data_IF_141557347476
#
_entry.id   IF_141557347476
#
_cell.length_a   1.000
_cell.length_b   1.000
_cell.length_c   1.000
_cell.angle_alpha   90.00
_cell.angle_beta   90.00
_cell.angle_gamma   90.00
#
_symmetry.space_group_name_H-M   'P 1'
#
loop_
_entity.id
_entity.type
_entity.pdbx_description
1 polymer ?
#
# COMPACT_ATOMS: atom_id res chain seq x y z
N UNK A 1 47.18 -27.80 31.42
CA UNK A 1 46.81 -28.92 31.23
C UNK A 1 45.33 -29.09 32.15
N UNK A 2 44.35 -28.72 31.18
CA UNK A 2 43.27 -29.30 31.27
C UNK A 2 42.28 -29.23 32.23
N UNK A 3 41.51 -28.38 32.44
CA UNK A 3 39.46 -28.92 32.27
C UNK A 3 39.02 -29.76 33.42
N UNK A 4 37.75 -29.86 33.45
CA UNK A 4 36.42 -29.23 32.72
C UNK A 4 35.34 -29.38 33.76
N UNK A 5 34.39 -28.64 33.46
CA UNK A 5 33.08 -29.26 33.93
C UNK A 5 32.38 -28.16 35.08
N UNK A 6 31.37 -27.16 35.13
CA UNK A 6 30.06 -27.27 35.02
C UNK A 6 29.05 -27.77 35.96
N UNK A 7 28.36 -27.13 36.74
CA UNK A 7 27.23 -27.89 37.27
C UNK A 7 26.23 -25.83 37.26
N UNK A 8 24.94 -26.18 37.46
CA UNK A 8 24.28 -24.89 36.90
C UNK A 8 23.33 -24.38 37.91
N UNK A 9 23.62 -23.01 38.40
CA UNK A 9 22.67 -22.34 39.32
C UNK A 9 21.38 -21.67 39.02
N UNK A 10 20.40 -22.24 39.89
CA UNK A 10 19.31 -22.16 39.69
C UNK A 10 19.00 -20.67 39.75
N UNK A 11 18.87 -19.72 39.17
CA UNK A 11 17.74 -18.81 38.71
C UNK A 11 16.35 -18.53 39.07
N UNK A 12 16.29 -18.39 40.16
CA UNK A 12 14.41 -18.36 40.33
C UNK A 12 13.66 -17.16 39.27
N UNK A 13 12.22 -17.96 39.07
CA UNK A 13 11.50 -17.08 38.50
C UNK A 13 10.95 -15.68 39.54
N UNK A 14 11.16 -13.99 38.75
CA UNK A 14 10.43 -13.49 39.11
C UNK A 14 9.57 -13.01 38.00
N UNK A 15 7.97 -13.16 38.48
CA UNK A 15 6.97 -12.99 37.61
C UNK A 15 6.68 -11.48 37.66
N UNK A 16 6.31 -10.47 36.64
CA UNK A 16 5.79 -9.21 36.63
C UNK A 16 4.37 -9.67 36.14
N UNK A 17 3.90 -8.95 37.50
CA UNK A 17 2.01 -8.82 37.72
C UNK A 17 1.95 -7.73 37.29
N UNK A 18 0.88 -7.59 35.43
CA UNK A 18 0.79 -6.77 35.18
C UNK A 18 -0.94 -6.55 35.33
N UNK A 19 -1.64 -5.51 36.07
CA UNK A 19 -2.33 -5.38 35.87
C UNK A 19 -3.48 -4.78 34.44
N UNK A 20 -4.21 -6.09 34.41
CA UNK A 20 -4.94 -5.38 33.15
C UNK A 20 -5.68 -3.81 33.42
N UNK A 21 -5.51 -2.87 32.76
CA UNK A 21 -6.53 -1.93 32.51
C UNK A 21 -6.82 -1.75 31.09
N UNK A 22 -8.15 -2.03 31.00
CA UNK A 22 -8.38 -2.50 29.40
C UNK A 22 -8.90 -0.97 28.96
N UNK A 23 -8.07 -0.67 28.00
CA UNK A 23 -8.01 0.31 26.77
C UNK A 23 -9.50 0.31 25.75
N UNK A 24 -9.99 0.68 25.50
CA UNK A 24 -11.05 0.65 24.64
C UNK A 24 -10.69 1.06 23.20
N UNK A 25 -10.47 0.48 22.43
CA UNK A 25 -10.36 0.92 20.78
C UNK A 25 -11.63 1.58 20.29
N UNK A 26 -11.07 2.67 19.52
CA UNK A 26 -11.84 3.68 19.08
C UNK A 26 -12.74 2.70 17.67
N UNK A 27 -14.27 3.19 17.73
CA UNK A 27 -15.56 2.47 17.10
C UNK A 27 -14.92 3.92 15.55
N UNK A 28 -14.78 3.21 14.67
CA UNK A 28 -14.62 4.31 13.31
C UNK A 28 -16.28 4.11 12.54
N UNK A 29 -16.74 5.01 12.88
CA UNK A 29 -18.04 5.79 12.47
C UNK A 29 -18.10 6.05 11.20
N UNK A 30 -18.05 5.61 9.63
CA UNK A 30 -18.15 6.20 8.62
C UNK A 30 -19.30 5.63 7.89
N UNK A 31 -20.27 6.67 8.06
CA UNK A 31 -21.49 6.95 6.78
C UNK A 31 -22.09 5.92 6.29
N UNK A 32 -23.37 5.30 6.94
CA UNK A 32 -24.24 4.53 5.96
C UNK A 32 -25.00 4.89 5.43
N UNK A 33 -24.64 5.38 3.89
CA UNK A 33 -25.28 5.30 2.57
C UNK A 33 -26.13 4.34 2.78
N UNK A 34 -27.89 4.62 2.27
CA UNK A 34 -29.09 3.97 2.49
C UNK A 34 -28.83 3.06 1.30
N UNK A 35 -28.69 1.99 1.30
CA UNK A 35 -28.99 0.68 0.42
C UNK A 35 -29.84 0.35 0.68
N UNK A 36 -31.00 -0.11 -0.42
CA UNK A 36 -32.37 -1.01 -0.31
C UNK A 36 -32.04 -1.88 0.37
N UNK A 37 -33.11 -2.30 0.84
CA UNK A 37 -32.99 -3.62 1.27
C UNK A 37 -32.92 -4.96 0.66
N UNK A 38 -32.06 -5.67 0.33
CA UNK A 38 -31.60 -6.67 -0.08
C UNK A 38 -32.83 -8.14 0.45
N UNK A 39 -33.30 -8.59 -0.12
CA UNK A 39 -33.96 -9.85 0.35
C UNK A 39 -33.08 -10.77 1.08
N UNK A 40 -33.56 -10.89 2.44
CA UNK A 40 -33.33 -12.03 3.32
C UNK A 40 -33.53 -13.70 2.73
N UNK A 41 -32.67 -14.29 2.47
CA UNK A 41 -33.20 -15.62 2.42
C UNK A 41 -32.46 -16.46 4.01
N UNK A 42 -33.44 -16.31 4.37
CA UNK A 42 -34.37 -16.94 5.77
C UNK A 42 -33.21 -18.27 5.53
N UNK A 43 -32.64 -19.17 6.19
CA UNK A 43 -32.54 -20.61 6.39
C UNK A 43 -32.37 -20.74 7.78
N UNK A 44 -33.78 -20.88 7.76
CA UNK A 44 -34.30 -21.49 9.42
C UNK A 44 -35.36 -22.84 9.16
N UNK A 45 -34.72 -23.99 9.23
CA UNK A 45 -35.98 -25.21 9.39
C UNK A 45 -36.80 -25.09 10.63
N UNK A 46 -38.04 -24.83 10.69
CA UNK A 46 -38.93 -25.18 11.67
C UNK A 46 -39.94 -25.75 11.02
N UNK A 47 -40.20 -26.97 11.55
CA UNK A 47 -41.21 -28.06 11.31
C UNK A 47 -42.64 -27.37 11.87
N UNK A 48 -43.82 -27.04 11.12
CA UNK A 48 -44.91 -26.89 11.80
C UNK A 48 -45.69 -27.35 11.19
N UNK A 49 -46.21 -28.66 11.96
CA UNK A 49 -47.28 -29.79 11.15
C UNK A 49 -48.97 -28.99 10.97
N UNK A 50 -49.26 -29.11 9.92
CA UNK A 50 -51.07 -28.66 9.95
C UNK A 50 -51.40 -29.36 8.66
N UNK A 51 -52.30 -30.17 9.50
CA UNK A 51 -53.83 -31.12 8.55
C UNK A 51 -54.39 -30.67 7.78
N UNK A 52 -55.09 -30.88 6.60
CA UNK A 52 -55.87 -30.61 6.38
C UNK A 52 -56.14 -31.45 4.68
N UNK A 53 -57.22 -32.42 5.24
CA UNK A 53 -58.12 -33.20 3.92
C UNK A 53 -58.31 -32.67 3.36
N UNK A 54 -57.64 -32.91 2.17
CA UNK A 54 -58.39 -32.84 0.53
C UNK A 54 -58.17 -34.42 -0.45
N UNK A 55 -58.87 -35.20 -0.52
CA UNK A 55 -59.27 -36.47 -0.98
C UNK A 55 -59.46 -35.97 -2.40
N UNK A 56 -58.24 -36.33 -3.58
CA UNK A 56 -59.02 -36.72 -5.14
C UNK A 56 -58.21 -37.18 -5.98
N UNK A 57 -58.11 -38.17 -6.03
CA UNK A 57 -58.32 -39.25 -7.46
C UNK A 57 -56.62 -39.40 -7.94
N UNK A 58 -56.26 -40.78 -7.75
CA UNK A 58 -55.59 -41.50 -8.68
C UNK A 58 -54.73 -41.56 -9.79
N UNK A 59 -54.02 -40.78 -10.16
CA UNK A 59 -53.05 -40.75 -11.43
C UNK A 59 -51.59 -41.03 -10.97
N UNK A 60 -51.68 -42.50 -11.00
CA UNK A 60 -50.04 -43.04 -10.82
C UNK A 60 -49.38 -43.09 -11.99
N UNK A 61 -47.94 -42.66 -11.93
CA UNK A 61 -46.91 -42.80 -12.55
C UNK A 61 -45.88 -41.32 -12.92
N UNK A 62 -46.20 -40.80 -12.10
CA UNK A 62 -45.58 -39.51 -12.56
C UNK A 62 -44.49 -38.72 -10.61
N UNK A 63 -44.72 -39.11 -9.67
CA UNK A 63 -44.21 -39.14 -8.50
C UNK A 63 -43.40 -39.33 -7.64
N UNK A 64 -42.41 -39.85 -8.45
CA UNK A 64 -41.21 -40.09 -8.33
C UNK A 64 -40.15 -39.45 -8.43
N UNK A 65 -40.05 -38.14 -9.22
CA UNK A 65 -39.33 -37.52 -9.41
C UNK A 65 -38.86 -36.16 -8.48
N UNK A 66 -39.71 -36.01 -7.85
CA UNK A 66 -40.00 -34.46 -7.40
C UNK A 66 -39.75 -34.87 -5.50
N UNK A 67 -40.24 -35.87 -4.76
CA UNK A 67 -39.84 -36.08 -3.33
C UNK A 67 -37.83 -36.25 -3.87
N UNK A 68 -37.91 -37.27 -4.65
CA UNK A 68 -36.15 -37.15 -4.58
C UNK A 68 -35.10 -36.42 -4.73
N UNK A 69 -35.80 -35.08 -5.42
CA UNK A 69 -35.09 -33.53 -5.62
C UNK A 69 -35.37 -32.88 -4.33
N UNK A 70 -36.07 -33.22 -3.77
CA UNK A 70 -35.99 -32.51 -2.47
C UNK A 70 -35.30 -32.84 -1.48
N UNK A 71 -35.54 -34.39 -0.94
CA UNK A 71 -34.47 -35.05 -0.12
C UNK A 71 -33.10 -35.28 -0.67
N UNK A 72 -32.59 -34.77 -1.85
CA UNK A 72 -31.39 -34.03 -2.50
C UNK A 72 -30.70 -33.03 -1.90
N UNK A 73 -31.86 -31.51 -2.37
CA UNK A 73 -31.36 -30.93 -2.10
C UNK A 73 -31.62 -30.54 -0.29
N UNK A 74 -31.99 -31.12 0.08
CA UNK A 74 -32.04 -31.51 1.89
C UNK A 74 -30.74 -32.04 2.39
N UNK A 75 -30.18 -32.61 1.72
CA UNK A 75 -28.84 -33.48 1.96
C UNK A 75 -27.63 -33.01 1.86
N UNK A 76 -28.10 -32.14 1.12
CA UNK A 76 -26.84 -30.66 0.84
C UNK A 76 -27.07 -29.58 1.58
N UNK A 77 -28.51 -29.22 1.91
CA UNK A 77 -28.76 -28.17 2.75
C UNK A 77 -27.48 -28.38 4.36
N UNK A 78 -27.47 -29.98 4.68
CA UNK A 78 -27.09 -30.30 6.08
C UNK A 78 -25.47 -30.42 6.20
N UNK A 79 -25.18 -29.95 4.74
CA UNK A 79 -23.50 -30.02 4.20
C UNK A 79 -23.00 -29.00 4.52
N UNK A 80 -21.41 -28.69 4.61
CA UNK A 80 -20.60 -27.42 4.88
C UNK A 80 -20.67 -26.96 3.03
N UNK A 81 -20.58 -25.79 3.37
CA UNK A 81 -20.68 -25.24 2.26
C UNK A 81 -19.00 -25.09 1.51
N UNK A 82 -18.23 -25.01 2.19
CA UNK A 82 -16.81 -24.97 1.86
C UNK A 82 -16.31 -26.98 1.35
N UNK A 83 -16.63 -27.66 1.90
CA UNK A 83 -15.94 -28.89 1.21
C UNK A 83 -17.14 -30.12 1.11
N UNK A 84 -18.67 -30.01 1.03
CA UNK A 84 -19.48 -30.26 0.17
C UNK A 84 -19.91 -31.71 1.05
N UNK A 85 -19.00 -32.05 2.30
CA UNK A 85 -18.97 -33.57 2.97
C UNK A 85 -19.41 -33.37 4.40
N UNK A 86 -18.64 -32.87 4.96
CA UNK A 86 -19.22 -32.78 6.44
C UNK A 86 -20.08 -32.13 7.15
N UNK A 87 -20.71 -32.75 8.32
CA UNK A 87 -21.98 -32.04 8.38
C UNK A 87 -21.87 -30.41 8.99
N UNK A 88 -22.98 -29.80 9.01
CA UNK A 88 -22.46 -28.41 9.65
C UNK A 88 -22.93 -28.79 11.01
N UNK A 89 -21.67 -27.96 11.87
CA UNK A 89 -21.52 -28.28 13.71
C UNK A 89 -21.15 -26.59 14.15
N UNK A 90 -20.76 -25.39 13.01
CA UNK A 90 -20.94 -23.93 13.39
C UNK A 90 -21.62 -23.19 12.72
N UNK A 91 -21.70 -22.26 13.36
CA UNK A 91 -22.46 -21.04 13.22
C UNK A 91 -22.02 -20.00 13.60
N UNK A 92 -22.19 -19.21 12.71
CA UNK A 92 -21.51 -17.60 12.69
C UNK A 92 -22.46 -16.79 13.68
N UNK A 93 -22.56 -15.81 14.53
CA UNK A 93 -23.17 -14.85 15.58
C UNK A 93 -24.12 -14.02 14.35
N UNK A 94 -22.84 -13.52 14.07
CA UNK A 94 -23.76 -12.26 12.84
C UNK A 94 -24.59 -12.62 11.67
N UNK A 95 -24.41 -13.25 10.86
CA UNK A 95 -24.87 -13.07 9.31
C UNK A 95 -25.08 -15.11 9.67
N UNK A 96 -25.11 -15.60 10.60
CA UNK A 96 -25.59 -16.80 10.48
C UNK A 96 -25.48 -18.12 9.83
N UNK A 97 -24.01 -17.98 8.39
CA UNK A 97 -23.94 -18.89 8.09
C UNK A 97 -23.12 -20.05 8.72
N UNK A 98 -23.22 -21.04 7.99
CA UNK A 98 -22.95 -22.13 8.78
C UNK A 98 -21.77 -23.13 8.07
N UNK A 99 -21.12 -23.59 8.54
CA UNK A 99 -20.10 -24.57 8.34
C UNK A 99 -19.48 -25.68 9.36
N UNK A 100 -18.80 -26.57 8.46
CA UNK A 100 -18.05 -27.82 9.72
C UNK A 100 -17.38 -26.93 10.28
N UNK A 101 -16.47 -27.14 11.32
CA UNK A 101 -15.36 -26.51 12.55
C UNK A 101 -14.54 -26.69 11.38
N UNK A 102 -13.91 -27.38 10.97
CA UNK A 102 -12.82 -28.16 10.23
C UNK A 102 -12.29 -27.02 9.47
N UNK A 103 -13.59 -26.93 8.37
CA UNK A 103 -12.94 -25.86 7.34
C UNK A 103 -12.93 -24.77 8.05
N UNK A 104 -13.78 -24.01 8.64
CA UNK A 104 -13.72 -22.27 9.16
C UNK A 104 -12.44 -22.33 9.72
N UNK A 105 -12.10 -23.16 10.36
CA UNK A 105 -10.48 -23.41 11.30
C UNK A 105 -9.65 -22.87 9.89
N UNK A 106 -9.80 -24.13 8.73
CA UNK A 106 -8.61 -24.07 8.09
C UNK A 106 -8.68 -22.74 7.06
N UNK A 107 -10.16 -21.85 6.59
CA UNK A 107 -10.22 -20.99 6.20
C UNK A 107 -9.25 -19.43 7.08
N UNK A 108 -9.85 -19.74 8.04
CA UNK A 108 -9.44 -18.40 9.26
C UNK A 108 -8.02 -18.58 9.45
N UNK A 109 -7.47 -19.76 9.34
CA UNK A 109 -5.83 -19.69 9.49
C UNK A 109 -5.01 -19.60 8.25
N UNK A 110 -5.62 -19.99 6.98
CA UNK A 110 -5.07 -19.65 5.47
C UNK A 110 -4.72 -18.22 5.54
N UNK A 111 -6.21 -17.49 5.94
CA UNK A 111 -6.41 -16.21 6.12
C UNK A 111 -5.11 -15.04 6.67
N UNK A 112 -5.29 -15.66 7.90
CA UNK A 112 -4.27 -15.19 8.90
C UNK A 112 -2.89 -15.37 8.61
N UNK A 113 -2.53 -16.22 7.93
CA UNK A 113 -0.97 -16.99 7.93
C UNK A 113 -0.54 -16.30 6.13
N UNK A 114 -1.65 -16.32 5.48
CA UNK A 114 -0.86 -15.64 4.51
C UNK A 114 -0.95 -14.04 4.87
N UNK A 115 -1.43 -13.42 5.76
CA UNK A 115 -1.19 -11.50 6.10
C UNK A 115 0.11 -11.40 6.58
N UNK A 116 0.46 -11.28 5.71
CA UNK A 116 2.05 -10.57 6.22
C UNK A 116 2.31 -8.94 5.61
N UNK A 117 1.54 -7.98 5.48
CA UNK A 117 1.37 -6.60 5.28
C UNK A 117 1.04 -6.16 6.10
N UNK A 118 1.14 -5.02 5.94
CA UNK A 118 1.03 -4.02 7.27
C UNK A 118 -0.62 -3.17 6.81
N UNK A 119 -1.28 -3.89 6.43
CA UNK A 119 -3.33 -3.26 6.71
C UNK A 119 -3.14 -4.43 7.51
N UNK A 120 -4.34 -4.07 8.05
CA UNK A 120 -5.02 -4.58 8.69
C UNK A 120 -5.66 -5.75 7.89
N UNK A 121 -5.61 -7.36 8.60
CA UNK A 121 -6.06 -8.13 8.31
C UNK A 121 -7.58 -8.41 8.65
N UNK A 122 -8.76 -8.27 7.32
CA UNK A 122 -10.21 -8.53 7.62
C UNK A 122 -10.58 -9.97 7.15
N UNK A 123 -10.98 -11.07 8.81
CA UNK A 123 -11.42 -12.04 8.09
C UNK A 123 -13.06 -11.58 8.08
N UNK A 124 -13.82 -12.55 6.45
CA UNK A 124 -14.59 -12.28 6.16
C UNK A 124 -15.86 -13.96 6.26
N UNK A 125 -16.57 -13.68 6.48
CA UNK A 125 -17.92 -14.75 5.65
C UNK A 125 -17.17 -15.37 4.68
N UNK A 126 -16.91 -16.35 4.31
CA UNK A 126 -16.76 -16.89 3.16
C UNK A 126 -17.60 -17.23 2.15
N UNK A 127 -18.69 -16.74 2.42
CA UNK A 127 -20.17 -16.98 1.95
C UNK A 127 -21.07 -15.64 1.26
N UNK A 128 -21.30 -14.73 2.41
CA UNK A 128 -21.95 -13.36 2.26
C UNK A 128 -20.87 -12.14 2.36
N UNK A 129 -19.40 -12.19 2.44
CA UNK A 129 -18.27 -11.40 3.04
C UNK A 129 -18.45 -10.54 3.44
N UNK A 130 -19.49 -10.69 5.17
CA UNK A 130 -19.45 -9.66 6.21
C UNK A 130 -18.25 -10.19 7.00
N UNK A 131 -17.82 -8.96 7.70
CA UNK A 131 -16.40 -8.72 8.28
C UNK A 131 -16.85 -9.71 9.83
N UNK A 132 -16.29 -10.55 10.31
CA UNK A 132 -16.07 -11.53 11.51
C UNK A 132 -15.29 -10.66 12.39
N UNK A 133 -15.53 -10.60 13.61
CA UNK A 133 -15.17 -9.93 14.73
C UNK A 133 -14.31 -10.94 14.83
N UNK A 134 -13.01 -10.12 15.54
CA UNK A 134 -11.72 -11.01 16.27
C UNK A 134 -12.34 -12.58 17.21
N UNK A 135 -13.61 -11.47 18.28
CA UNK A 135 -13.82 -11.91 19.20
C UNK A 135 -14.50 -13.33 18.60
N UNK A 136 -14.98 -13.15 17.89
CA UNK A 136 -15.74 -14.78 17.48
C UNK A 136 -14.90 -16.09 16.80
N UNK A 137 -14.21 -15.37 15.39
CA UNK A 137 -13.34 -16.06 14.85
C UNK A 137 -11.98 -16.92 15.77
N UNK A 138 -11.73 -16.16 16.53
CA UNK A 138 -10.21 -16.56 17.35
C UNK A 138 -11.14 -17.55 18.38
N UNK A 139 -11.93 -18.11 18.61
CA UNK A 139 -12.95 -19.25 19.36
C UNK A 139 -12.49 -20.39 18.57
N UNK A 140 -12.31 -20.40 17.27
CA UNK A 140 -12.62 -21.85 16.52
C UNK A 140 -11.06 -22.02 15.67
N UNK A 141 -9.41 -21.07 16.25
CA UNK A 141 -8.51 -21.53 15.94
C UNK A 141 -7.76 -21.65 17.27
N UNK A 142 -6.53 -22.33 16.86
CA UNK A 142 -5.64 -22.22 17.78
C UNK A 142 -4.89 -20.79 18.41
N UNK A 143 -4.42 -20.93 19.56
CA UNK A 143 -3.98 -19.25 20.09
C UNK A 143 -2.43 -19.32 19.59
N UNK A 144 -1.45 -19.65 18.99
CA UNK A 144 -0.96 -19.39 17.86
C UNK A 144 -1.25 -18.86 16.38
N UNK A 145 -2.53 -18.89 16.12
CA UNK A 145 -2.68 -18.36 14.72
C UNK A 145 -3.23 -16.97 15.60
N UNK A 146 -3.82 -16.51 16.55
CA UNK A 146 -4.60 -15.35 16.90
C UNK A 146 -3.25 -14.39 17.76
N UNK A 147 -2.29 -14.90 17.89
CA UNK A 147 -0.96 -14.52 18.51
C UNK A 147 0.02 -13.97 16.48
N UNK A 148 -0.48 -14.93 15.74
CA UNK A 148 0.16 -14.38 14.46
C UNK A 148 -0.99 -13.16 14.26
N UNK A 149 -1.73 -13.22 14.09
CA UNK A 149 -2.88 -12.38 13.41
C UNK A 149 -2.31 -11.02 14.52
N UNK A 150 -2.81 -10.92 16.18
CA UNK A 150 -2.24 -9.89 17.18
C UNK A 150 -0.68 -9.25 16.68
N UNK A 151 0.35 -9.84 16.16
CA UNK A 151 1.66 -9.38 16.16
C UNK A 151 1.70 -8.82 15.03
N UNK A 152 1.24 -9.40 13.58
CA UNK A 152 1.24 -8.66 12.26
C UNK A 152 -0.09 -7.01 11.95
N UNK A 153 -1.07 -7.59 13.08
CA UNK A 153 -1.65 -5.92 13.13
C UNK A 153 -1.61 -4.89 14.20
N UNK A 154 -0.69 -5.02 14.78
CA UNK A 154 -0.44 -3.86 15.97
C UNK A 154 -0.10 -2.47 14.98
N UNK A 155 -0.70 -1.67 15.86
CA UNK A 155 -0.70 -0.32 15.29
C UNK A 155 0.45 0.33 15.09
N UNK A 156 1.08 1.15 14.10
CA UNK A 156 2.25 1.76 13.72
C UNK A 156 3.30 0.89 13.96
N UNK A 157 2.64 -0.35 13.06
CA UNK A 157 3.77 -1.61 12.34
C UNK A 157 4.90 -0.82 11.21
N UNK A 158 5.62 -1.15 11.62
CA UNK A 158 6.88 -0.37 10.82
C UNK A 158 6.79 -1.16 9.48
N UNK A 159 7.28 -0.52 8.22
CA UNK A 159 8.18 -1.17 7.48
C UNK A 159 9.47 -2.24 7.53
N UNK A 160 9.49 -3.04 6.97
CA UNK A 160 11.32 -3.34 7.26
C UNK A 160 11.78 -4.22 6.00
N UNK A 161 13.11 -3.84 5.66
CA UNK A 161 13.65 -4.30 5.25
C UNK A 161 14.90 -5.09 5.48
N UNK A 162 15.49 -6.22 5.28
CA UNK A 162 16.25 -7.02 5.15
C UNK A 162 17.82 -6.37 4.42
N UNK A 163 18.75 -6.37 5.45
CA UNK A 163 20.00 -5.91 4.53
C UNK A 163 20.74 -6.91 3.80
N UNK A 164 20.98 -6.59 2.52
CA UNK A 164 21.32 -7.62 1.39
C UNK A 164 22.15 -8.57 1.66
N UNK A 165 23.87 -7.71 2.88
CA UNK A 165 24.95 -8.32 2.79
C UNK A 165 24.31 -9.34 4.45
N UNK A 166 24.02 -9.16 5.31
CA UNK A 166 23.97 -9.14 6.77
C UNK A 166 22.72 -9.80 6.86
N UNK A 167 21.51 -9.66 6.40
CA UNK A 167 19.81 -10.16 6.73
C UNK A 167 19.24 -9.69 7.85
N UNK A 168 20.26 -8.91 8.46
CA UNK A 168 19.12 -8.11 9.11
C UNK A 168 17.89 -7.60 9.38
N UNK A 169 17.35 -7.30 10.09
CA UNK A 169 16.03 -6.89 9.03
C UNK A 169 16.26 -5.32 9.86
N UNK A 170 16.04 -4.13 8.73
CA UNK A 170 16.09 -2.53 9.34
C UNK A 170 14.86 -1.51 9.24
N UNK A 171 14.27 -1.27 10.18
CA UNK A 171 13.28 -0.50 10.51
C UNK A 171 13.47 1.24 9.93
N UNK A 172 12.95 1.34 8.78
CA UNK A 172 13.76 2.82 8.53
C UNK A 172 12.59 4.30 9.62
N UNK A 173 11.34 4.03 9.90
CA UNK A 173 10.43 4.81 10.27
C UNK A 173 10.10 4.04 11.78
N UNK A 174 10.46 4.18 13.12
CA UNK A 174 9.83 3.84 14.01
C UNK A 174 9.55 3.99 15.08
N UNK A 175 7.91 3.93 15.10
CA UNK A 175 7.14 5.36 16.22
C UNK A 175 7.07 5.06 17.52
N UNK A 176 8.13 3.70 17.99
CA UNK A 176 8.68 3.66 19.23
C UNK A 176 10.05 4.39 19.61
N UNK A 177 10.28 5.06 18.90
CA UNK A 177 11.58 6.05 19.20
C UNK A 177 11.05 7.69 19.31
N UNK A 178 9.83 7.68 18.82
CA UNK A 178 8.80 8.85 19.57
C UNK A 178 9.34 9.55 20.69
N UNK A 179 9.99 10.98 21.24
CA UNK A 179 9.93 11.32 22.25
C UNK A 179 8.70 11.95 22.73
N UNK A 180 8.30 11.53 24.48
CA UNK A 180 7.33 12.49 24.86
C UNK A 180 7.69 13.81 24.97
N UNK A 181 6.91 14.70 24.70
CA UNK A 181 6.64 16.38 24.97
C UNK A 181 7.63 16.91 24.12
N UNK A 182 8.43 16.45 22.80
CA UNK A 182 8.49 16.95 21.49
C UNK A 182 7.63 17.55 20.82
N UNK A 183 7.93 18.84 20.25
CA UNK A 183 6.93 19.38 19.51
C UNK A 183 7.99 19.12 18.18
N UNK A 184 7.25 18.03 17.58
CA UNK A 184 7.53 17.56 16.23
C UNK A 184 7.08 19.08 14.97
N UNK A 185 5.87 19.08 14.95
CA UNK A 185 5.29 20.24 13.90
C UNK A 185 6.19 21.56 14.19
N UNK A 186 6.35 22.10 15.16
CA UNK A 186 7.25 23.33 15.85
C UNK A 186 8.93 23.04 14.80
N UNK A 187 9.41 21.82 15.23
CA UNK A 187 10.66 21.38 14.37
C UNK A 187 10.59 21.61 12.83
N UNK A 188 9.63 20.58 12.56
CA UNK A 188 9.66 21.08 11.24
C UNK A 188 9.34 22.25 10.05
N UNK A 189 8.51 23.18 11.31
CA UNK A 189 8.33 24.22 10.55
C UNK A 189 9.80 25.59 10.99
N UNK A 190 10.54 25.07 12.11
CA UNK A 190 11.34 26.47 12.16
C UNK A 190 13.00 25.64 10.79
N UNK A 191 13.12 24.68 10.39
CA UNK A 191 13.43 23.76 9.40
C UNK A 191 12.95 24.61 8.20
N UNK A 192 11.74 24.39 7.87
CA UNK A 192 10.96 25.17 6.31
C UNK A 192 11.84 26.77 6.51
N UNK A 193 11.48 27.28 7.92
CA UNK A 193 11.51 28.58 8.06
C UNK A 193 12.99 29.26 7.99
N UNK A 194 13.94 28.48 8.29
CA UNK A 194 15.12 28.21 7.73
C UNK A 194 15.60 28.54 6.36
N UNK A 195 15.22 26.92 5.60
CA UNK A 195 15.23 27.14 4.19
C UNK A 195 14.40 28.36 3.50
N UNK A 196 13.29 29.30 3.75
CA UNK A 196 13.08 30.32 3.18
C UNK A 196 13.94 31.14 4.05
N UNK A 197 14.69 31.75 4.68
CA UNK A 197 15.57 32.62 5.23
C UNK A 197 17.15 32.48 4.35
N UNK A 198 17.16 31.52 3.55
CA UNK A 198 18.55 30.87 3.26
C UNK A 198 19.17 31.95 2.15
N UNK A 199 20.46 32.25 2.49
CA UNK A 199 21.21 33.40 1.54
C UNK A 199 21.06 33.37 -0.04
N UNK A 200 20.84 32.41 -0.46
CA UNK A 200 20.68 32.00 -1.95
C UNK A 200 19.33 32.95 -2.58
N UNK A 201 18.73 33.55 -1.42
CA UNK A 201 17.57 34.07 -1.68
C UNK A 201 17.96 35.97 -1.62
N UNK A 202 19.14 36.20 -1.46
CA UNK A 202 19.58 37.63 -0.88
C UNK A 202 20.36 37.93 -2.42
N UNK A 203 21.15 37.21 -2.81
CA UNK A 203 22.33 37.71 -3.88
C UNK A 203 21.99 38.12 -5.27
N UNK A 204 20.65 38.84 -5.34
CA UNK A 204 19.93 39.54 -6.87
C UNK A 204 19.60 40.53 -6.45
N UNK A 205 19.24 41.24 -5.32
CA UNK A 205 19.29 42.48 -4.98
C UNK A 205 20.21 43.73 -4.84
N UNK A 206 21.76 42.95 -4.63
CA UNK A 206 22.70 43.92 -4.35
C UNK A 206 23.93 44.02 -5.69
N UNK A 207 23.05 43.71 -6.70
CA UNK A 207 23.50 44.36 -8.14
C UNK A 207 23.85 45.01 -8.88
N UNK A 208 22.31 45.92 -9.00
CA UNK A 208 22.36 46.92 -9.85
C UNK A 208 22.87 48.36 -9.34
N UNK A 209 24.03 48.83 -8.87
CA UNK A 209 24.60 50.59 -8.67
C UNK A 209 25.22 51.13 -9.48
N UNK A 210 25.97 49.53 -10.31
CA UNK A 210 27.29 50.38 -10.78
C UNK A 210 27.78 49.55 -12.06
N UNK A 211 27.13 49.36 -12.84
CA UNK A 211 27.50 48.78 -14.39
C UNK A 211 26.83 49.27 -15.18
N UNK A 212 26.91 50.11 -15.83
CA UNK A 212 25.62 50.50 -17.33
C UNK A 212 27.10 50.00 -18.42
N UNK A 213 26.68 48.79 -18.75
CA UNK A 213 27.22 48.42 -19.94
C UNK A 213 26.50 46.83 -19.73
N UNK A 214 26.02 46.63 -21.37
CA UNK A 214 25.39 45.57 -21.18
C UNK A 214 24.64 44.57 -20.83
N UNK A 215 23.19 44.78 -20.45
CA UNK A 215 22.15 44.20 -20.08
C UNK A 215 21.86 43.09 -21.71
N UNK A 216 21.93 41.48 -21.12
CA UNK A 216 21.16 40.85 -22.07
C UNK A 216 20.27 40.47 -21.11
N UNK A 217 18.73 40.34 -21.46
CA UNK A 217 17.69 40.33 -20.87
C UNK A 217 17.72 38.93 -20.63
N UNK A 218 17.69 38.33 -19.64
CA UNK A 218 16.33 37.11 -18.66
C UNK A 218 15.73 37.54 -17.78
N UNK A 219 14.52 36.93 -18.55
CA UNK A 219 13.76 38.12 -17.73
C UNK A 219 12.66 37.19 -16.65
N UNK A 220 13.10 35.61 -17.42
CA UNK A 220 12.50 34.29 -16.35
C UNK A 220 12.88 34.16 -15.16
N UNK A 221 14.19 34.23 -14.65
CA UNK A 221 14.93 33.75 -13.24
C UNK A 221 14.47 34.87 -12.41
N UNK A 222 13.68 35.77 -11.97
CA UNK A 222 13.78 36.29 -10.89
C UNK A 222 11.86 35.88 -10.98
N UNK A 223 11.28 35.57 -11.12
CA UNK A 223 9.79 35.53 -11.30
C UNK A 223 9.91 34.15 -10.57
N UNK A 224 10.72 33.38 -11.38
CA UNK A 224 10.76 32.10 -10.79
C UNK A 224 11.32 31.45 -9.26
N UNK A 225 12.31 32.46 -8.78
CA UNK A 225 13.00 32.96 -7.78
C UNK A 225 12.02 33.11 -6.57
N UNK A 226 11.44 34.41 -6.61
CA UNK A 226 10.14 34.63 -6.21
C UNK A 226 8.83 33.71 -5.70
N UNK A 227 8.43 33.39 -7.14
CA UNK A 227 7.98 32.33 -6.58
C UNK A 227 7.98 30.43 -5.95
N UNK A 228 9.26 30.48 -5.93
CA UNK A 228 9.88 29.19 -4.70
C UNK A 228 9.96 29.74 -3.34
N UNK A 229 10.58 31.24 -3.74
CA UNK A 229 10.71 31.77 -1.82
C UNK A 229 9.06 31.70 -1.22
N UNK A 230 7.83 32.53 -1.94
CA UNK A 230 7.08 32.80 -2.01
C UNK A 230 6.01 31.09 -1.31
N UNK A 231 6.45 30.21 -2.23
CA UNK A 231 6.11 28.93 -1.51
C UNK A 231 6.40 28.37 -0.46
N UNK A 232 7.57 28.50 -0.20
CA UNK A 232 8.45 28.06 0.99
C UNK A 232 7.28 28.79 2.47
N UNK A 233 7.28 29.99 2.08
CA UNK A 233 6.47 31.07 3.06
C UNK A 233 5.23 30.80 3.33
N UNK A 234 4.59 29.61 2.13
CA UNK A 234 3.01 29.49 1.98
C UNK A 234 2.73 28.27 3.07
N UNK A 235 4.29 27.17 3.12
CA UNK A 235 4.02 26.11 3.86
C UNK A 235 4.32 26.79 5.37
N UNK A 236 4.74 27.55 5.63
CA UNK A 236 4.91 27.98 7.55
C UNK A 236 3.82 28.02 8.10
N UNK A 237 2.20 29.16 7.26
CA UNK A 237 0.95 28.75 8.36
C UNK A 237 0.30 27.27 8.31
N UNK A 238 0.80 26.43 7.20
CA UNK A 238 0.21 25.19 7.43
C UNK A 238 1.12 24.37 8.14
N UNK A 239 2.00 24.42 8.92
CA UNK A 239 2.54 23.45 9.68
C UNK A 239 2.71 24.38 11.32
N UNK A 240 1.16 24.10 11.43
CA UNK A 240 0.83 24.40 13.18
C UNK A 240 0.64 23.17 13.42
N UNK A 241 0.58 23.51 14.87
CA UNK A 241 0.41 22.07 16.41
C UNK A 241 -1.12 21.97 16.02
N UNK A 242 -2.20 22.58 15.67
CA UNK A 242 -3.64 21.95 15.40
C UNK A 242 -3.98 21.56 14.08
N UNK A 243 -2.99 21.06 13.48
CA UNK A 243 -3.18 20.49 11.74
C UNK A 243 -4.28 19.28 12.04
N UNK A 244 -5.21 19.31 11.37
CA UNK A 244 -6.22 18.14 11.21
C UNK A 244 -5.24 16.93 10.69
N UNK A 245 -6.03 15.28 11.51
CA UNK A 245 -5.22 14.39 10.93
C UNK A 245 -5.10 14.26 9.21
N UNK A 246 -6.51 14.55 8.87
CA UNK A 246 -7.00 13.99 7.11
C UNK A 246 -6.24 14.55 6.91
N UNK A 247 -5.67 16.22 7.04
CA UNK A 247 -5.27 16.80 6.00
C UNK A 247 -3.72 16.73 6.20
N UNK A 248 -2.80 16.02 6.98
CA UNK A 248 -1.46 15.99 7.40
C UNK A 248 -0.72 15.47 5.99
N UNK A 249 -1.10 14.44 5.71
CA UNK A 249 -0.97 13.53 4.27
C UNK A 249 -0.60 14.83 3.07
N UNK A 250 -1.69 15.62 2.76
CA UNK A 250 -2.00 16.76 2.03
C UNK A 250 -0.75 17.67 2.46
N UNK A 251 -0.75 17.88 3.47
CA UNK A 251 0.34 19.21 3.69
C UNK A 251 1.79 18.61 3.51
N UNK A 252 1.64 17.29 4.20
CA UNK A 252 3.29 15.86 4.11
C UNK A 252 3.64 16.24 1.48
N UNK A 253 2.79 16.25 1.31
CA UNK A 253 2.55 15.87 -0.24
C UNK A 253 2.80 17.25 -1.00
N UNK A 254 2.43 18.35 -0.33
CA UNK A 254 2.67 19.59 -0.40
C UNK A 254 4.07 20.30 -0.45
N UNK A 255 4.46 19.98 0.92
CA UNK A 255 5.49 20.23 1.43
C UNK A 255 6.99 20.07 0.67
N UNK A 256 6.72 18.27 0.84
CA UNK A 256 7.86 17.57 -0.11
C UNK A 256 7.63 18.02 -1.61
N UNK A 257 6.81 18.56 -2.31
CA UNK A 257 6.86 18.91 -3.56
C UNK A 257 7.52 20.77 -3.99
N UNK A 258 7.40 21.42 -2.92
CA UNK A 258 8.17 22.62 -2.72
C UNK A 258 9.57 22.54 -2.78
N UNK A 259 9.83 21.72 -1.16
CA UNK A 259 11.05 21.33 -1.33
C UNK A 259 12.22 20.76 -2.08
N UNK A 260 11.38 19.53 -3.10
CA UNK A 260 12.51 19.24 -4.17
C UNK A 260 12.54 20.30 -5.63
N UNK A 261 11.69 21.10 -5.48
CA UNK A 261 11.56 22.54 -6.77
C UNK A 261 12.84 23.42 -5.45
N UNK A 262 12.73 23.27 -4.61
CA UNK A 262 13.93 24.36 -3.90
C UNK A 262 15.08 23.87 -4.12
N UNK A 263 15.57 22.22 -3.84
CA UNK A 263 16.51 22.11 -4.06
C UNK A 263 17.13 21.84 -5.31
N UNK A 264 16.12 21.75 -5.98
CA UNK A 264 16.69 21.74 -7.44
C UNK A 264 17.14 22.57 -7.85
N UNK A 265 16.28 23.63 -7.47
CA UNK A 265 17.23 25.45 -7.59
C UNK A 265 18.13 25.66 -7.12
N UNK A 266 18.84 25.25 -5.77
CA UNK A 266 19.49 25.66 -5.09
C UNK A 266 20.85 24.57 -5.80
N UNK A 267 20.55 23.53 -6.46
CA UNK A 267 21.51 22.98 -6.94
C UNK A 267 22.31 23.32 -8.55
N UNK A 268 21.07 24.18 -8.68
CA UNK A 268 21.58 25.02 -10.03
C UNK A 268 22.51 25.98 -10.22
N UNK A 269 21.81 26.71 -8.95
CA UNK A 269 22.30 28.24 -8.92
C UNK A 269 23.95 27.97 -7.75
N UNK A 270 24.17 26.91 -7.25
CA UNK A 270 25.59 26.82 -7.12
C UNK A 270 26.51 26.18 -8.00
N UNK A 271 26.07 25.26 -8.78
CA UNK A 271 26.64 24.65 -9.95
C UNK A 271 27.11 25.99 -11.08
N UNK A 272 26.74 26.81 -11.21
CA UNK A 272 26.78 28.13 -11.88
C UNK A 272 27.74 28.78 -11.31
N UNK A 273 28.02 29.11 -9.82
CA UNK A 273 29.54 29.70 -9.05
C UNK A 273 30.77 29.04 -8.77
N UNK A 274 30.65 27.79 -9.54
CA UNK A 274 32.61 26.83 -8.88
C UNK A 274 32.01 25.52 -10.21
N UNK A 275 32.93 26.68 -11.19
CA UNK A 275 33.76 25.55 -12.58
C UNK A 275 34.76 24.64 -12.68
N UNK A 276 34.41 24.28 -10.85
CA UNK A 276 36.24 23.70 -10.53
C UNK A 276 36.27 22.68 -9.63
N UNK A 277 35.31 21.66 -9.12
CA UNK A 277 35.34 20.73 -8.73
C UNK A 277 34.94 19.03 -9.24
N UNK A 278 35.08 18.19 -8.91
CA UNK A 278 34.81 17.18 -9.95
C UNK A 278 34.20 16.45 -8.57
N UNK A 279 33.42 15.23 -8.90
CA UNK A 279 31.84 14.99 -8.86
C UNK A 279 32.25 13.64 -8.35
N UNK A 280 32.97 13.68 -6.73
CA UNK A 280 33.09 12.47 -5.98
C UNK A 280 32.89 12.66 -4.65
N UNK A 281 32.05 12.25 -3.92
CA UNK A 281 31.67 11.99 -3.06
C UNK A 281 30.15 11.67 -2.72
N UNK A 282 29.26 10.60 -3.00
CA UNK A 282 27.86 10.64 -2.55
C UNK A 282 27.16 10.73 -0.80
N UNK A 283 27.90 12.19 -0.22
CA UNK A 283 26.78 12.50 0.92
C UNK A 283 25.77 13.49 0.48
N UNK A 284 24.63 13.38 0.59
CA UNK A 284 23.48 14.61 0.49
C UNK A 284 24.31 15.35 0.53
N UNK A 285 23.73 16.65 -0.64
CA UNK A 285 23.45 18.34 -0.25
C UNK A 285 23.49 18.38 1.10
N UNK A 286 23.37 19.44 1.64
CA UNK A 286 23.18 20.05 2.89
C UNK A 286 21.67 19.98 3.28
N UNK A 287 20.88 20.38 1.74
CA UNK A 287 19.74 20.61 1.38
C UNK A 287 18.87 19.59 1.46
N UNK A 288 19.58 18.56 0.74
CA UNK A 288 19.04 17.08 0.70
C UNK A 288 18.62 16.59 2.15
N UNK A 289 19.54 16.86 3.11
CA UNK A 289 19.56 16.26 4.81
C UNK A 289 18.42 17.19 5.15
N UNK A 290 18.59 18.31 4.82
CA UNK A 290 17.30 19.13 5.60
C UNK A 290 16.13 18.40 5.06
N UNK A 291 15.49 18.15 3.97
CA UNK A 291 14.57 17.63 3.13
C UNK A 291 14.25 16.34 3.83
N UNK A 292 15.15 15.02 4.04
CA UNK A 292 14.57 14.46 4.93
C UNK A 292 14.52 14.16 6.39
N UNK A 293 15.28 15.03 6.76
CA UNK A 293 15.45 15.37 8.31
C UNK A 293 13.71 15.95 8.67
N UNK A 294 13.04 16.90 7.47
CA UNK A 294 11.74 17.48 7.73
C UNK A 294 10.90 16.27 7.15
N UNK A 295 11.19 15.56 6.20
CA UNK A 295 10.11 13.96 5.82
C UNK A 295 10.08 13.23 7.42
N UNK A 296 11.16 12.67 7.78
CA UNK A 296 11.34 11.88 9.06
C UNK A 296 10.59 12.67 9.98
N UNK A 297 10.51 13.98 10.25
CA UNK A 297 10.09 14.79 11.30
C UNK A 297 8.60 14.05 11.28
N UNK A 298 7.65 14.23 10.03
CA UNK A 298 6.24 13.62 9.98
C UNK A 298 6.25 12.57 10.32
N UNK A 299 6.84 11.75 10.33
CA UNK A 299 6.43 10.29 10.67
C UNK A 299 6.64 10.12 11.92
N UNK A 300 7.18 11.46 12.96
CA UNK A 300 7.00 11.32 14.56
C UNK A 300 5.71 12.55 14.84
N UNK A 301 5.61 12.61 14.02
CA UNK A 301 4.00 13.60 14.51
C UNK A 301 2.66 12.78 15.03
N UNK A 302 1.70 13.33 15.88
CA UNK A 302 0.95 12.27 16.14
C UNK A 302 -0.33 12.22 15.30
N UNK A 303 -0.71 11.00 15.12
CA UNK A 303 -1.51 10.39 13.69
C UNK A 303 -2.03 9.36 14.31
N UNK A 304 -3.10 9.27 13.41
CA UNK A 304 -3.92 7.62 12.95
C UNK A 304 -3.03 6.40 12.59
N UNK A 305 -2.95 5.73 13.25
CA UNK A 305 -1.85 4.15 12.38
C UNK A 305 -2.24 4.13 11.37
N UNK A 306 -3.37 4.26 10.29
CA UNK A 306 -3.33 3.80 8.94
C UNK A 306 -2.76 5.25 8.23
N UNK A 307 -2.86 7.13 8.69
CA UNK A 307 -2.08 7.86 8.35
C UNK A 307 -0.45 7.75 8.55
N UNK A 308 0.12 7.17 9.69
CA UNK A 308 1.22 7.10 9.64
C UNK A 308 1.94 5.96 8.98
N UNK A 309 1.02 4.77 8.45
CA UNK A 309 1.41 3.69 7.21
C UNK A 309 1.83 4.78 6.32
N UNK A 310 0.91 5.32 5.86
CA UNK A 310 1.09 6.53 4.58
C UNK A 310 2.10 7.05 4.26
N UNK A 311 2.02 8.03 5.57
CA UNK A 311 3.88 8.65 5.96
C UNK A 311 4.97 7.69 5.70
N UNK A 312 4.81 6.62 6.31
CA UNK A 312 6.40 5.51 6.16
C UNK A 312 6.61 5.69 4.44
N UNK A 313 5.70 5.25 3.73
CA UNK A 313 5.76 4.64 2.25
C UNK A 313 6.52 6.08 1.57
N UNK A 314 5.40 7.34 1.71
CA UNK A 314 5.74 8.50 1.29
C UNK A 314 7.45 8.98 1.68
N UNK A 315 7.71 8.80 2.80
CA UNK A 315 8.77 8.85 3.08
C UNK A 315 9.94 8.02 2.55
N UNK A 316 9.80 6.64 2.82
CA UNK A 316 10.75 6.04 1.77
C UNK A 316 10.68 6.17 0.69
N UNK A 317 9.30 6.62 -0.30
CA UNK A 317 9.44 7.02 -1.32
C UNK A 317 10.40 8.15 -2.00
N UNK A 318 10.48 9.45 -1.16
CA UNK A 318 11.62 10.11 -1.62
C UNK A 318 12.64 9.70 -1.09
N UNK A 319 13.15 9.25 0.15
CA UNK A 319 14.49 8.76 0.43
C UNK A 319 14.70 6.87 0.77
N UNK A 320 14.63 6.81 -0.01
CA UNK A 320 14.99 5.12 -0.17
C UNK A 320 16.14 4.54 0.26
N UNK A 321 17.33 5.49 0.92
CA UNK A 321 18.14 5.10 1.07
C UNK A 321 18.66 4.78 2.10
N UNK A 322 19.29 3.77 3.07
CA UNK A 322 19.57 3.31 4.53
C UNK A 322 20.68 2.74 4.59
N UNK A 323 21.40 3.08 5.71
CA UNK A 323 22.61 2.52 6.52
C UNK A 323 21.91 1.10 7.11
N UNK A 324 22.78 0.22 7.30
CA UNK A 324 22.77 -0.87 7.87
C UNK A 324 23.45 -0.88 9.26
N UNK A 325 22.60 -0.67 10.76
CA UNK A 325 22.83 -0.48 11.78
C UNK A 325 24.03 -1.48 12.35
N UNK A 326 24.07 -2.73 11.39
CA UNK A 326 25.15 -3.68 11.81
C UNK A 326 26.51 -4.06 11.13
N UNK A 327 26.16 -4.34 9.88
CA UNK A 327 27.34 -3.66 8.68
C UNK A 327 27.78 -2.56 8.18
N UNK A 328 26.99 -1.34 8.46
CA UNK A 328 26.93 -0.26 7.78
C UNK A 328 27.09 -0.07 6.51
N UNK A 329 26.69 -1.05 6.15
CA UNK A 329 26.12 -0.90 4.17
C UNK A 329 24.99 -0.34 3.64
N UNK A 330 25.20 0.89 3.22
CA UNK A 330 23.79 1.34 2.78
C UNK A 330 23.34 1.00 1.47
N UNK A 331 21.87 0.43 1.79
CA UNK A 331 21.18 -0.31 0.97
C UNK A 331 20.07 0.61 0.70
N UNK A 332 19.41 0.37 -0.55
CA UNK A 332 18.09 0.89 -1.23
C UNK A 332 16.89 -0.17 -0.30
N UNK A 333 15.83 0.93 0.29
CA UNK A 333 14.92 0.39 0.99
C UNK A 333 13.61 -0.10 -0.22
N UNK A 334 13.31 0.13 -1.08
CA UNK A 334 12.62 -0.13 -2.35
C UNK A 334 13.31 -1.45 -2.84
N UNK A 335 13.98 -1.54 -3.06
CA UNK A 335 14.36 -2.59 -4.36
C UNK A 335 15.69 -3.57 -3.41
N UNK A 336 15.96 -3.69 -2.76
CA UNK A 336 16.66 -4.00 -1.59
C UNK A 336 18.04 -4.10 -1.71
N UNK A 337 18.73 -3.80 -3.12
CA UNK A 337 19.76 -4.26 -3.85
C UNK A 337 20.66 -2.30 -2.57
N UNK A 338 22.43 -2.70 -2.91
CA UNK A 338 23.51 -1.78 -2.68
C UNK A 338 22.62 -0.32 -3.11
N UNK A 339 22.75 1.39 -2.07
CA UNK A 339 22.37 2.11 -2.72
C UNK A 339 23.07 2.64 -4.01
N UNK A 340 22.15 2.78 -4.84
CA UNK A 340 22.32 3.59 -6.61
C UNK A 340 21.89 4.74 -6.64
N UNK A 341 22.57 5.46 -5.70
CA UNK A 341 22.36 6.84 -5.92
C UNK A 341 21.23 7.58 -6.61
N UNK A 342 21.37 8.44 -7.86
CA UNK A 342 20.19 9.02 -8.53
C UNK A 342 19.75 8.08 -9.31
N UNK A 343 20.03 6.82 -9.81
CA UNK A 343 19.47 6.00 -10.52
C UNK A 343 18.25 5.15 -9.95
N UNK A 344 17.34 5.17 -10.90
CA UNK A 344 15.77 4.61 -10.77
C UNK A 344 16.08 3.00 -10.14
N UNK A 345 15.25 1.93 -8.81
CA UNK A 345 15.35 1.13 -8.82
C UNK A 345 15.29 -0.09 -9.99
N UNK A 346 14.71 0.00 -10.95
CA UNK A 346 14.72 -0.40 -12.36
C UNK A 346 15.78 -0.40 -13.53
N UNK A 347 16.40 0.94 -13.24
CA UNK A 347 17.64 0.92 -14.01
C UNK A 347 19.15 0.68 -13.50
N UNK A 348 19.06 0.62 -11.72
CA UNK A 348 20.05 -0.36 -11.27
C UNK A 348 19.98 -1.72 -11.24
N UNK A 349 18.48 -2.32 -11.32
CA UNK A 349 18.39 -3.58 -11.86
C UNK A 349 18.96 -3.51 -13.18
N UNK A 350 18.66 -3.13 -14.26
CA UNK A 350 19.16 -3.63 -15.85
C UNK A 350 20.71 -2.84 -15.62
N UNK A 351 21.35 -2.46 -14.71
CA UNK A 351 23.07 -2.02 -14.84
C UNK A 351 23.39 -3.33 -14.01
N UNK A 352 22.61 -3.85 -13.22
CA UNK A 352 23.13 -5.11 -12.95
C UNK A 352 23.14 -5.98 -13.81
N UNK A 353 22.28 -6.60 -14.36
CA UNK A 353 22.35 -7.16 -15.22
C UNK A 353 23.26 -7.09 -16.67
N UNK A 354 23.58 -5.51 -16.79
CA UNK A 354 24.55 -5.56 -17.82
C UNK A 354 26.15 -5.47 -17.50
N UNK A 355 26.35 -5.60 -15.95
CA UNK A 355 27.45 -5.17 -15.73
C UNK A 355 27.53 -6.68 -15.05
N UNK A 356 27.24 -7.34 -15.07
CA UNK A 356 27.51 -8.82 -13.84
C UNK A 356 27.38 -9.57 -14.71
N UNK A 357 28.08 -9.34 -16.40
CA UNK A 357 28.45 -10.56 -17.14
C UNK A 357 29.32 -11.52 -17.14
N UNK A 358 29.66 -12.03 -15.52
CA UNK A 358 31.04 -13.14 -15.45
C UNK A 358 30.79 -13.08 -14.09
N UNK A 359 30.20 -13.39 -12.77
CA UNK A 359 30.35 -13.31 -11.57
C UNK A 359 28.91 -14.13 -10.95
N UNK A 360 27.43 -13.76 -11.14
CA UNK A 360 26.61 -14.59 -11.04
C UNK A 360 25.36 -14.91 -11.59
N UNK A 361 25.43 -15.92 -12.38
CA UNK A 361 24.52 -16.26 -13.44
C UNK A 361 22.91 -16.26 -13.19
N UNK A 362 22.85 -16.90 -12.10
CA UNK A 362 21.43 -16.72 -11.49
C UNK A 362 21.25 -15.37 -10.45
N UNK A 363 21.88 -14.58 -10.70
CA UNK A 363 21.06 -13.42 -9.60
C UNK A 363 20.82 -12.66 -11.62
N UNK A 364 21.27 -12.84 -11.97
CA UNK A 364 21.65 -11.88 -13.69
C UNK A 364 19.67 -12.66 -14.20
N UNK A 365 19.46 -14.33 -14.16
CA UNK A 365 18.45 -14.44 -14.43
C UNK A 365 17.30 -14.08 -13.73
N UNK A 366 17.10 -14.26 -12.53
CA UNK A 366 16.03 -14.01 -11.86
C UNK A 366 15.64 -12.51 -11.52
N UNK A 367 16.71 -11.77 -11.71
CA UNK A 367 16.62 -10.25 -11.95
C UNK A 367 16.17 -9.57 -13.20
N UNK A 368 16.27 -10.46 -14.57
CA UNK A 368 16.03 -10.49 -15.63
C UNK A 368 14.29 -10.49 -15.48
N UNK A 369 14.10 -11.71 -14.74
CA UNK A 369 12.79 -12.59 -14.60
C UNK A 369 12.17 -11.65 -14.46
N UNK A 370 12.26 -10.96 -13.18
CA UNK A 370 11.01 -9.41 -12.32
C UNK A 370 11.21 -8.64 -12.93
N UNK A 371 12.18 -8.36 -14.14
CA UNK A 371 12.05 -6.88 -15.44
C UNK A 371 11.08 -7.62 -16.11
N UNK A 372 10.68 -8.31 -16.28
CA UNK A 372 9.80 -8.58 -17.26
C UNK A 372 8.63 -9.47 -17.24
N UNK A 373 8.32 -9.61 -15.87
CA UNK A 373 6.84 -10.51 -15.65
C UNK A 373 6.34 -9.68 -13.87
N UNK A 374 7.03 -8.96 -13.54
CA UNK A 374 6.59 -8.28 -12.61
C UNK A 374 6.41 -6.75 -12.18
N UNK A 375 5.50 -5.69 -11.98
CA UNK A 375 5.82 -4.88 -11.77
C UNK A 375 5.50 -3.98 -10.33
N UNK A 376 6.53 -3.23 -10.08
CA UNK A 376 5.96 -2.36 -8.17
C UNK A 376 4.71 -2.10 -8.24
N UNK A 377 4.40 -1.95 -6.69
CA UNK A 377 3.43 -1.38 -5.97
C UNK A 377 3.73 0.17 -5.94
N UNK A 378 2.64 0.98 -6.80
CA UNK A 378 2.79 2.63 -6.92
C UNK A 378 2.90 3.20 -5.45
N UNK A 379 2.53 2.65 -4.64
CA UNK A 379 2.15 3.19 -3.16
C UNK A 379 3.97 2.41 -2.12
N UNK A 380 3.95 1.47 -2.34
CA UNK A 380 5.18 0.86 -1.22
C UNK A 380 6.35 0.15 -2.25
N UNK A 381 6.14 0.03 -3.32
CA UNK A 381 7.20 -0.30 -4.46
C UNK A 381 7.28 -1.73 -4.37
N UNK A 382 7.10 -2.43 -3.77
CA UNK A 382 7.12 -3.98 -3.73
C UNK A 382 7.17 -4.89 -5.16
N UNK A 383 7.53 -5.90 -5.79
CA UNK A 383 7.55 -6.00 -7.21
C UNK A 383 6.49 -7.43 -6.99
N UNK A 384 5.86 -6.86 -7.58
CA UNK A 384 4.27 -7.66 -7.16
C UNK A 384 3.69 -8.49 -8.99
N UNK A 385 4.43 -10.17 -8.79
CA UNK A 385 3.80 -10.36 -10.35
C UNK A 385 2.28 -10.75 -10.55
N UNK A 386 2.47 -11.10 -11.44
CA UNK A 386 0.81 -10.99 -11.89
C UNK A 386 0.35 -12.22 -13.14
N UNK A 387 -0.26 -13.47 -12.50
CA UNK A 387 -0.25 -14.61 -13.50
C UNK A 387 -1.85 -14.34 -14.54
N UNK A 388 -1.75 -13.37 -14.63
CA UNK A 388 -2.96 -12.99 -15.95
C UNK A 388 -4.74 -12.59 -15.29
N UNK A 389 -5.51 -12.18 -16.14
CA UNK A 389 -6.78 -11.56 -15.58
C UNK A 389 -6.72 -10.25 -15.50
N UNK A 390 -7.57 -10.01 -13.87
CA UNK A 390 -8.27 -8.52 -13.92
C UNK A 390 -7.13 -7.26 -13.78
N UNK A 391 -7.17 -6.42 -14.07
CA UNK A 391 -6.45 -4.88 -14.19
C UNK A 391 -6.56 -4.28 -12.74
N UNK A 392 -7.46 -5.25 -11.65
CA UNK A 392 -7.75 -4.48 -10.33
C UNK A 392 -6.55 -5.57 -9.36
N UNK A 393 -5.37 -4.72 -8.58
CA UNK A 393 -4.63 -5.52 -8.12
C UNK A 393 -5.02 -4.37 -6.53
N UNK A 394 -4.67 -5.51 -5.76
CA UNK A 394 -4.99 -5.20 -4.43
C UNK A 394 -3.49 -5.63 -3.68
N UNK A 395 -2.44 -4.70 -3.27
CA UNK A 395 -1.12 -4.79 -2.73
C UNK A 395 -1.06 -5.29 -1.52
N UNK A 396 -0.27 -7.02 -1.37
CA UNK A 396 -0.33 -7.81 -0.03
C UNK A 396 0.08 -6.94 1.12
N UNK A 397 1.33 -6.19 0.54
CA UNK A 397 1.90 -5.38 1.43
C UNK A 397 1.61 -4.29 2.50
N UNK A 398 0.88 -3.58 1.52
CA UNK A 398 -0.08 -2.10 1.84
C UNK A 398 -1.24 -2.03 1.90
N UNK A 399 -1.78 -2.67 1.55
CA UNK A 399 -3.59 -2.73 0.80
C UNK A 399 -3.71 -1.81 -0.20
N UNK A 400 -2.70 -1.40 -0.99
CA UNK A 400 -2.99 -0.40 -1.66
C UNK A 400 -3.79 -0.80 -2.65
N UNK A 401 -5.40 -0.48 -3.56
CA UNK A 401 -5.87 -1.11 -4.49
C UNK A 401 -5.56 0.10 -5.45
N UNK A 402 -5.28 -0.53 -7.05
CA UNK A 402 -4.36 0.04 -8.04
C UNK A 402 -4.91 -0.45 -9.31
N UNK A 403 -5.13 -0.09 -10.16
CA UNK A 403 -4.72 -0.65 -11.60
C UNK A 403 -3.63 -0.57 -12.16
N UNK A 404 -3.68 -1.97 -12.69
CA UNK A 404 -2.07 -2.68 -13.12
C UNK A 404 -1.56 -2.02 -14.50
N UNK A 405 -2.65 -1.87 -15.01
CA UNK A 405 -2.50 -0.62 -16.56
C UNK A 405 -2.05 0.45 -16.54
N UNK A 406 -2.64 1.27 -15.83
CA UNK A 406 -2.49 2.87 -15.65
C UNK A 406 -1.84 3.47 -14.02
N UNK A 407 -1.48 2.35 -13.13
CA UNK A 407 -0.89 2.39 -11.94
C UNK A 407 -1.67 3.22 -10.95
N UNK A 408 -3.03 3.84 -11.83
CA UNK A 408 -3.47 4.85 -10.07
C UNK A 408 -4.51 3.74 -9.27
N UNK A 409 -4.98 4.56 -8.70
CA UNK A 409 -5.76 4.02 -7.41
C UNK A 409 -6.95 3.47 -8.61
N UNK A 410 -7.44 2.39 -7.92
CA UNK A 410 -8.18 1.55 -8.70
C UNK A 410 -9.57 2.36 -8.82
N UNK A 411 -10.43 2.35 -9.69
CA UNK A 411 -11.61 2.82 -9.86
C UNK A 411 -12.51 2.41 -11.05
N UNK A 412 -13.79 2.43 -11.09
CA UNK A 412 -14.67 1.59 -12.15
C UNK A 412 -14.17 2.32 -13.40
N UNK A 413 -14.06 3.12 -13.73
CA UNK A 413 -13.28 3.19 -15.45
C UNK A 413 -12.34 2.73 -15.49
N UNK A 414 -11.04 2.14 -14.34
CA UNK A 414 -10.27 0.88 -14.63
C UNK A 414 -10.78 -0.54 -15.30
N UNK A 415 -11.76 -0.88 -14.72
CA UNK A 415 -12.71 -2.23 -14.89
C UNK A 415 -12.93 -2.01 -16.51
N UNK A 416 -13.36 -1.30 -17.09
CA UNK A 416 -13.81 -1.29 -18.16
C UNK A 416 -12.52 -0.69 -19.23
N UNK A 417 -11.61 -0.38 -18.86
CA UNK A 417 -10.09 -0.48 -19.71
C UNK A 417 -10.23 1.06 -20.11
N UNK A 418 -10.56 1.88 -19.63
CA UNK A 418 -10.83 3.16 -19.81
C UNK A 418 -9.57 4.16 -19.77
N UNK A 419 -8.86 3.54 -19.11
CA UNK A 419 -7.99 4.13 -18.33
C UNK A 419 -6.64 4.47 -19.59
N UNK A 420 -6.87 3.47 -20.61
CA UNK A 420 -5.78 3.59 -21.67
C UNK A 420 -6.07 4.73 -22.96
N UNK A 421 -6.85 4.99 -22.82
CA UNK A 421 -7.51 5.61 -23.93
C UNK A 421 -7.11 7.34 -23.53
N UNK A 422 -7.48 7.76 -22.73
CA UNK A 422 -7.18 9.23 -21.96
C UNK A 422 -5.47 9.44 -21.79
N UNK A 423 -4.67 8.83 -22.58
CA UNK A 423 -2.87 9.59 -22.80
C UNK A 423 -3.25 10.39 -23.79
N UNK A 424 -4.67 11.29 -24.22
CA UNK A 424 -4.20 12.01 -25.48
C UNK A 424 -4.62 13.87 -25.50
N UNK A 425 -4.46 14.24 -23.77
CA UNK A 425 -4.78 15.36 -23.66
C UNK A 425 -3.32 16.00 -22.93
N UNK A 426 -2.26 15.91 -23.83
CA UNK A 426 -1.39 17.12 -23.85
C UNK A 426 -0.39 17.20 -24.90
N UNK A 427 -0.35 17.13 -25.96
CA UNK A 427 0.55 17.08 -26.97
C UNK A 427 -0.09 17.30 -28.94
N UNK A 428 0.24 18.19 -28.86
CA UNK A 428 -0.16 18.48 -30.38
C UNK A 428 0.23 17.69 -30.87
N UNK A 429 -0.21 16.82 -31.71
CA UNK A 429 0.01 15.58 -33.00
C UNK A 429 -0.76 16.04 -34.12
N UNK A 430 -0.32 16.13 -35.32
CA UNK A 430 -0.58 15.73 -36.42
C UNK A 430 -1.88 15.30 -37.01
N UNK A 431 -2.99 15.55 -37.86
CA UNK A 431 -4.00 14.82 -38.28
C UNK A 431 -3.64 13.35 -39.02
N UNK A 432 -2.88 13.32 -39.56
CA UNK A 432 -2.58 11.89 -40.71
C UNK A 432 -1.42 11.18 -40.23
N UNK A 433 -1.36 10.46 -38.55
CA UNK A 433 -0.55 9.51 -38.28
C UNK A 433 -1.71 8.23 -38.06
N UNK A 434 -1.42 7.29 -39.16
CA UNK A 434 -1.95 6.26 -39.32
C UNK A 434 -1.34 5.28 -38.43
N UNK A 435 -2.38 5.26 -37.28
CA UNK A 435 -2.45 3.51 -35.96
C UNK A 435 -2.57 2.66 -36.95
N UNK A 436 -1.88 1.62 -37.05
CA UNK A 436 -2.02 0.67 -37.01
C UNK A 436 -3.28 -0.63 -35.95
N UNK A 437 -4.40 -1.00 -36.19
CA UNK A 437 -5.57 -1.66 -35.53
C UNK A 437 -5.12 -2.86 -35.85
N UNK A 438 -4.01 -3.60 -34.96
CA UNK A 438 -4.46 -5.18 -34.63
C UNK A 438 -4.15 -5.59 -33.41
N UNK A 439 -5.14 -4.96 -32.10
CA UNK A 439 -5.28 -5.60 -30.94
C UNK A 439 -5.77 -6.66 -30.92
N UNK A 440 -5.36 -7.86 -30.49
CA UNK A 440 -5.99 -9.15 -30.58
C UNK A 440 -6.58 -9.14 -28.64
N UNK A 441 -7.58 -8.86 -28.35
CA UNK A 441 -8.21 -8.82 -27.41
C UNK A 441 -7.28 -9.66 -26.48
N UNK A 442 -6.69 -9.84 -25.22
CA UNK A 442 -6.50 -10.79 -24.06
C UNK A 442 -6.93 -11.63 -24.07
N UNK A 443 -6.85 -13.07 -23.76
CA UNK A 443 -7.39 -14.46 -23.63
C UNK A 443 -8.27 -14.05 -22.60
N UNK A 444 -9.69 -14.30 -22.25
CA UNK A 444 -10.65 -14.36 -21.25
C UNK A 444 -11.25 -12.95 -21.17
N UNK A 445 -10.63 -11.82 -21.78
CA UNK A 445 -11.43 -10.45 -21.93
C UNK A 445 -12.38 -10.52 -22.95
N UNK A 446 -13.41 -9.90 -22.97
CA UNK A 446 -14.70 -9.85 -23.82
C UNK A 446 -14.45 -8.72 -24.78
N UNK A 447 -13.98 -9.31 -26.01
CA UNK A 447 -14.24 -8.25 -27.21
C UNK A 447 -15.24 -6.96 -27.52
N UNK A 448 -15.11 -6.18 -26.54
CA UNK A 448 -16.06 -5.00 -26.92
C UNK A 448 -16.63 -4.35 -27.92
N UNK A 449 -15.49 -4.39 -28.68
CA UNK A 449 -16.30 -3.96 -30.39
C UNK A 449 -16.97 -5.33 -31.08
N UNK A 450 -16.41 -6.46 -30.99
CA UNK A 450 -17.56 -7.80 -31.01
C UNK A 450 -18.73 -7.64 -30.30
N UNK A 451 -18.89 -6.89 -29.64
CA UNK A 451 -19.89 -6.89 -28.63
C UNK A 451 -21.36 -5.61 -28.75
N UNK A 452 -20.74 -5.24 -29.22
CA UNK A 452 -20.87 -3.73 -29.62
C UNK A 452 -21.24 -3.57 -31.52
N UNK A 453 -20.66 -4.69 -31.88
CA UNK A 453 -21.69 -4.69 -33.11
C UNK A 453 -22.29 -5.86 -33.41
N UNK A 454 -22.97 -6.62 -32.40
CA UNK A 454 -23.57 -7.31 -32.44
C UNK A 454 -24.94 -6.71 -31.83
N UNK A 455 -24.98 -5.70 -30.85
CA UNK A 455 -26.21 -5.10 -30.26
C UNK A 455 -26.95 -4.20 -31.49
N UNK A 456 -28.07 -4.47 -32.02
CA UNK A 456 -28.70 -4.24 -33.26
C UNK A 456 -28.86 -2.45 -32.89
N UNK A 457 -28.83 -2.17 -33.64
CA UNK A 457 -29.10 -0.63 -33.37
C UNK A 457 -30.12 -0.20 -33.23
N UNK A 458 -31.10 0.24 -31.72
CA UNK A 458 -32.59 0.95 -31.84
C UNK A 458 -32.62 1.84 -33.06
N UNK A 459 -33.01 1.96 -34.20
CA UNK A 459 -33.44 2.61 -35.02
C UNK A 459 -34.38 3.80 -33.97
N UNK A 460 -34.22 4.71 -33.58
CA UNK A 460 -35.41 5.95 -33.57
C UNK A 460 -36.31 6.23 -34.30
N UNK A 461 -37.41 5.80 -33.76
CA UNK A 461 -38.49 6.48 -34.82
C UNK A 461 -39.14 7.30 -34.13
#
# INVERSE_FOLDING_TARGET
MESQDDQPDQHQDVQPTTLMTGIDMPHNNHLIEQQQPQQHRHRTATTSSNSSSHTMEEDSDMEGSFDEAEEQMEYWLQRCSICFDSPLDLCLEYCRDQYCGECFQRYVTEVVMSSWGLSVTTVKCPVCQEIIPQSEWSQFVPQSVVDHYNRFNQPYRSFTRCCPHCEKESKPCDHTLKVDGLNYMKRIHDMVEALALDDCFKTKQEHSEDDEDNTVAVPDDLDFHAQIHSSLHSLLPLLVDDCPHSTLLDVYRFTMKTLFIFERYHQQTINTKDVSSSPSTLKGSPIQLQCFDISYGFTMLDMTPEIWKQMQFLHITHFPNTTCLDCHVEFCLQCGYNSHGRLTCEDNMKQLIQTAQSRDHDIVMTTQWYLNNSQRCPNCSIMINREDGCNKMDCSLCGFCFCWACRSPWSEKCGFYNCKMTDTTNCTVDPNAKISHEGKTELGVPNISSIQARLPHSTST
#
